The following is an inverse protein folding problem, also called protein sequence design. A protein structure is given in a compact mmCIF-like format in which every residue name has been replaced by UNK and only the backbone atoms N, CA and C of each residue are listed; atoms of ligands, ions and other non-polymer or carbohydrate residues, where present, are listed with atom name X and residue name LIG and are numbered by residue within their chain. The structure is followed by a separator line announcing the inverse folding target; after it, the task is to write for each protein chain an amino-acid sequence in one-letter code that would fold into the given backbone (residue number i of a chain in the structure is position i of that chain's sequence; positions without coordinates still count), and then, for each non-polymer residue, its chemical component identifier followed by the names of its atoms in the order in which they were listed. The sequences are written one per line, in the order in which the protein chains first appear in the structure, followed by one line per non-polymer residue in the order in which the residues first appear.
data_IF_365083781576
#
_entry.id   IF_365083781576
#
_cell.length_a   1.000
_cell.length_b   1.000
_cell.length_c   1.000
_cell.angle_alpha   90.00
_cell.angle_beta   90.00
_cell.angle_gamma   90.00
#
_symmetry.space_group_name_H-M   'P 1'
#
loop_
_entity.id
_entity.type
_entity.pdbx_description
1 polymer ?
#
# COMPACT_ATOMS: atom_id res chain seq x y z
N UNK A 1 8.66 11.69 -34.98
CA UNK A 1 8.88 13.22 -34.12
C UNK A 1 7.73 13.28 -34.03
N UNK A 2 6.85 13.22 -33.12
CA UNK A 2 5.28 13.20 -32.39
C UNK A 2 5.14 14.65 -31.67
N UNK A 3 5.08 15.90 -32.81
CA UNK A 3 5.25 16.85 -32.00
C UNK A 3 3.38 17.23 -31.47
N UNK A 4 2.92 17.36 -30.43
CA UNK A 4 1.68 17.51 -29.90
C UNK A 4 0.93 18.95 -30.99
N UNK A 5 0.09 17.63 -31.59
CA UNK A 5 -0.86 18.69 -32.67
C UNK A 5 -0.33 19.06 -33.62
N UNK A 6 0.19 18.19 -34.34
CA UNK A 6 1.38 18.37 -35.63
C UNK A 6 0.40 17.30 -36.53
N UNK A 7 0.42 17.87 -37.77
CA UNK A 7 0.12 17.47 -38.40
C UNK A 7 1.05 17.09 -39.76
N UNK A 8 0.86 16.08 -40.60
CA UNK A 8 1.86 15.86 -41.70
C UNK A 8 0.95 15.50 -43.07
N UNK A 9 1.03 16.67 -43.36
CA UNK A 9 -0.07 16.65 -45.34
C UNK A 9 1.62 16.86 -45.91
N UNK A 10 0.91 16.30 -47.39
CA UNK A 10 1.20 15.86 -48.75
C UNK A 10 2.87 16.77 -48.89
N UNK A 11 3.10 18.25 -48.75
CA UNK A 11 3.91 19.18 -48.85
C UNK A 11 4.79 19.23 -47.89
N UNK A 12 4.55 18.68 -46.93
CA UNK A 12 5.27 19.45 -44.72
C UNK A 12 4.76 18.84 -43.78
N UNK A 13 4.93 19.50 -42.50
CA UNK A 13 4.56 19.38 -41.65
C UNK A 13 3.81 20.59 -40.98
N UNK A 14 3.03 20.88 -40.55
CA UNK A 14 1.99 21.52 -40.00
C UNK A 14 2.15 21.40 -38.88
N UNK A 15 2.60 22.58 -38.13
CA UNK A 15 2.57 22.59 -36.48
C UNK A 15 1.57 23.88 -36.25
N UNK A 16 1.33 23.31 -34.76
CA UNK A 16 0.61 24.50 -34.50
C UNK A 16 1.00 25.71 -33.58
N UNK A 17 0.95 26.20 -33.35
CA UNK A 17 1.51 27.92 -32.50
C UNK A 17 1.36 27.17 -31.41
N UNK A 18 2.61 26.99 -30.42
CA UNK A 18 2.30 26.49 -29.41
C UNK A 18 2.46 28.08 -28.50
N UNK A 19 1.54 27.93 -27.88
CA UNK A 19 1.45 29.34 -26.40
C UNK A 19 2.69 29.40 -25.59
N UNK A 20 2.97 28.10 -25.38
CA UNK A 20 4.40 27.98 -24.10
C UNK A 20 4.82 26.81 -24.52
N UNK A 21 6.28 26.87 -25.32
CA UNK A 21 7.38 26.44 -25.75
C UNK A 21 8.14 25.60 -24.31
N UNK A 22 8.17 24.31 -24.61
CA UNK A 22 9.47 24.16 -23.38
C UNK A 22 9.40 24.44 -22.15
N UNK A 23 8.27 24.74 -21.42
CA UNK A 23 7.77 25.23 -20.26
C UNK A 23 8.91 24.01 -18.85
N UNK A 24 9.79 24.26 -18.59
CA UNK A 24 10.68 23.14 -17.73
C UNK A 24 9.89 23.11 -16.95
N UNK A 25 10.01 22.02 -16.55
CA UNK A 25 9.88 21.47 -15.22
C UNK A 25 10.64 21.49 -13.93
N UNK A 26 9.70 21.92 -12.50
CA UNK A 26 10.61 22.14 -11.54
C UNK A 26 10.28 20.75 -10.10
N UNK A 27 10.90 20.54 -9.58
CA UNK A 27 10.71 19.38 -8.54
C UNK A 27 10.46 20.04 -7.36
N UNK A 28 9.68 19.61 -6.39
CA UNK A 28 9.47 20.26 -4.68
C UNK A 28 10.55 20.40 -3.80
N UNK A 29 11.71 19.69 -4.46
CA UNK A 29 13.17 19.98 -3.70
C UNK A 29 13.84 20.59 -4.77
N UNK A 30 13.56 21.05 -5.64
CA UNK A 30 13.94 22.62 -6.27
C UNK A 30 13.99 24.18 -5.73
N UNK A 31 15.08 24.38 -5.63
CA UNK A 31 15.15 26.05 -5.17
C UNK A 31 14.44 26.98 -6.13
N UNK A 32 13.20 28.10 -5.20
CA UNK A 32 11.98 28.39 -6.14
C UNK A 32 11.79 27.97 -6.97
N UNK A 33 11.08 26.52 -6.96
CA UNK A 33 9.98 25.82 -7.37
C UNK A 33 8.79 27.00 -7.35
N UNK A 34 8.38 27.53 -6.23
CA UNK A 34 7.18 27.87 -6.06
C UNK A 34 6.75 28.81 -7.48
N UNK A 35 7.48 29.73 -7.50
CA UNK A 35 7.90 30.66 -8.56
C UNK A 35 8.03 30.45 -10.08
N UNK A 36 7.89 28.98 -10.07
CA UNK A 36 7.83 28.46 -11.42
C UNK A 36 6.81 28.71 -12.31
N UNK A 37 6.13 29.83 -12.54
CA UNK A 37 5.21 30.41 -13.50
C UNK A 37 5.35 30.19 -14.61
N UNK A 38 4.63 29.97 -15.58
CA UNK A 38 4.31 30.55 -17.04
C UNK A 38 4.74 31.90 -16.94
N UNK A 39 4.57 32.46 -18.10
CA UNK A 39 4.34 33.94 -18.69
C UNK A 39 2.69 33.81 -18.57
N UNK A 40 2.42 34.79 -18.28
CA UNK A 40 0.86 35.51 -18.72
C UNK A 40 0.63 35.00 -19.63
N UNK A 41 -0.65 34.27 -20.15
CA UNK A 41 -0.92 33.93 -21.51
C UNK A 41 -2.66 33.68 -21.73
N UNK A 42 -3.42 34.32 -22.13
CA UNK A 42 -4.86 34.47 -22.41
C UNK A 42 -5.65 34.50 -20.97
N UNK A 43 -5.41 35.45 -20.17
CA UNK A 43 -5.97 35.81 -19.08
C UNK A 43 -5.57 34.15 -17.96
N UNK A 44 -4.72 33.17 -18.46
CA UNK A 44 -3.83 32.44 -17.53
C UNK A 44 -2.43 32.69 -16.87
N UNK A 45 -2.04 31.78 -16.24
CA UNK A 45 -0.76 30.99 -15.91
C UNK A 45 -0.84 30.12 -15.37
N UNK A 46 -0.05 28.78 -15.52
CA UNK A 46 0.40 27.48 -15.07
C UNK A 46 1.60 27.51 -14.38
N UNK A 47 1.37 26.76 -13.09
CA UNK A 47 2.82 25.49 -12.41
C UNK A 47 2.34 24.44 -12.45
N UNK A 48 3.41 23.81 -12.91
CA UNK A 48 3.76 22.59 -12.95
C UNK A 48 4.58 21.78 -11.74
N UNK A 49 3.96 21.57 -11.02
CA UNK A 49 4.49 20.97 -9.43
C UNK A 49 4.83 19.57 -9.68
N UNK A 50 6.54 18.86 -9.76
CA UNK A 50 6.90 17.98 -9.86
C UNK A 50 7.12 17.25 -8.74
N UNK A 51 7.06 15.81 -8.29
CA UNK A 51 7.24 15.39 -7.06
C UNK A 51 9.02 15.30 -7.38
N UNK A 52 9.64 15.49 -6.14
CA UNK A 52 10.71 15.26 -5.73
C UNK A 52 11.77 14.56 -6.54
N UNK A 53 12.86 15.10 -6.70
CA UNK A 53 13.65 15.03 -7.88
C UNK A 53 14.93 13.79 -7.60
N UNK A 54 15.30 14.38 -5.99
CA UNK A 54 16.21 13.12 -5.15
C UNK A 54 16.16 12.26 -4.35
N UNK A 55 16.37 10.89 -4.47
CA UNK A 55 15.62 9.80 -3.20
C UNK A 55 15.96 11.02 -1.85
N UNK A 56 14.72 10.68 -0.98
CA UNK A 56 14.76 11.53 0.37
C UNK A 56 15.08 10.33 1.19
N UNK A 57 15.68 11.29 2.27
CA UNK A 57 16.20 10.37 3.62
C UNK A 57 15.32 10.92 4.68
N UNK A 58 14.43 10.37 5.50
CA UNK A 58 13.36 9.12 4.91
C UNK A 58 12.82 8.86 3.93
N UNK A 59 12.78 7.76 3.19
CA UNK A 59 12.22 7.49 2.17
C UNK A 59 10.98 8.09 1.82
N UNK A 60 10.31 8.99 2.35
CA UNK A 60 8.75 9.28 2.51
C UNK A 60 8.64 9.81 1.16
N UNK A 61 7.03 9.22 0.36
CA UNK A 61 6.44 9.66 -0.78
C UNK A 61 5.84 10.57 -0.41
N UNK A 62 5.83 11.92 -1.06
CA UNK A 62 4.90 12.97 -0.80
C UNK A 62 3.97 12.73 -1.47
N UNK A 63 2.98 12.67 -0.21
CA UNK A 63 1.35 12.57 -0.75
C UNK A 63 0.67 14.28 -0.82
N UNK A 64 -0.19 14.12 -1.99
CA UNK A 64 -0.63 15.52 -2.34
C UNK A 64 -1.79 15.42 -1.59
N UNK A 65 -2.87 14.21 -1.68
CA UNK A 65 -4.09 13.93 -1.42
C UNK A 65 -4.31 12.72 -0.24
N UNK A 66 -4.93 12.67 0.67
CA UNK A 66 -5.55 11.66 1.47
C UNK A 66 -6.44 11.61 2.18
N UNK A 67 -7.56 10.83 2.07
CA UNK A 67 -8.98 10.61 2.92
C UNK A 67 -9.46 9.55 3.54
N UNK A 68 -10.38 9.18 4.10
CA UNK A 68 -10.60 8.25 4.36
C UNK A 68 -12.55 8.37 4.55
N UNK A 69 -13.28 6.97 3.75
CA UNK A 69 -14.66 7.11 4.01
C UNK A 69 -15.46 5.72 4.10
N UNK A 70 -16.72 5.59 4.75
CA UNK A 70 -17.51 6.69 4.76
C UNK A 70 -16.91 7.58 5.92
N UNK A 71 -15.94 6.35 7.13
CA UNK A 71 -15.22 7.17 8.23
C UNK A 71 -14.41 8.34 8.00
N UNK A 72 -14.22 9.54 8.05
CA UNK A 72 -13.40 10.28 7.51
C UNK A 72 -12.20 10.50 9.29
N UNK A 73 -12.35 10.19 10.08
CA UNK A 73 -11.40 9.79 10.89
C UNK A 73 -10.60 8.87 10.96
N UNK A 74 -10.89 7.90 10.31
CA UNK A 74 -10.19 6.51 9.79
C UNK A 74 -8.23 7.34 9.34
N UNK A 75 -8.77 8.05 8.72
CA UNK A 75 -7.02 8.80 8.20
C UNK A 75 -6.05 9.39 9.46
N UNK A 76 -6.99 9.73 10.62
CA UNK A 76 -6.78 10.21 11.66
C UNK A 76 -5.92 9.24 12.80
N UNK A 77 -6.45 7.88 12.81
CA UNK A 77 -6.34 7.12 13.95
C UNK A 77 -5.13 5.86 12.99
N UNK A 78 -5.41 5.66 11.37
CA UNK A 78 -4.33 4.50 10.73
C UNK A 78 -3.23 5.79 10.57
N UNK A 79 -2.17 5.41 10.90
CA UNK A 79 -0.91 5.39 9.69
C UNK A 79 -0.46 5.05 8.66
N UNK A 80 -0.99 5.90 7.94
CA UNK A 80 -1.07 4.98 6.29
C UNK A 80 -0.10 6.26 5.47
N UNK A 81 1.21 5.32 4.94
CA UNK A 81 1.79 6.04 3.92
C UNK A 81 2.79 5.47 3.29
N UNK A 82 3.29 5.91 1.80
CA UNK A 82 4.03 5.47 0.74
C UNK A 82 5.26 5.69 1.33
N UNK A 83 6.15 4.62 1.22
CA UNK A 83 7.90 5.04 0.39
C UNK A 83 8.54 4.34 -0.23
N UNK A 84 9.10 5.13 -1.07
CA UNK A 84 10.01 5.03 -2.46
C UNK A 84 10.79 3.69 -1.64
N UNK A 85 10.43 2.85 -2.81
CA UNK A 85 12.09 1.67 -2.89
C UNK A 85 13.35 2.66 -2.93
N UNK A 86 13.71 1.21 -1.98
CA UNK A 86 15.65 1.46 -1.93
C UNK A 86 16.28 1.29 -2.97
N UNK A 87 15.68 1.85 -4.67
CA UNK A 87 16.42 1.01 -5.72
C UNK A 87 15.98 2.81 -6.43
N UNK A 88 17.36 2.71 -6.79
CA UNK A 88 17.85 3.89 -7.90
C UNK A 88 16.44 3.76 -9.37
N UNK A 89 16.39 2.59 -9.77
CA UNK A 89 16.11 2.19 -10.95
C UNK A 89 14.26 1.96 -11.07
N UNK A 90 14.32 1.73 -10.49
CA UNK A 90 12.40 2.52 -9.33
C UNK A 90 12.14 3.83 -9.49
N UNK A 91 12.85 4.27 -8.71
CA UNK A 91 12.44 5.53 -7.87
C UNK A 91 12.53 6.91 -9.47
N UNK A 92 13.28 6.37 -10.18
CA UNK A 92 13.35 7.20 -11.45
C UNK A 92 12.33 7.03 -12.25
N UNK A 93 11.87 5.86 -12.06
CA UNK A 93 10.72 5.44 -12.96
C UNK A 93 9.23 5.15 -12.29
N UNK A 94 9.17 5.40 -10.75
CA UNK A 94 8.01 5.47 -10.32
C UNK A 94 6.74 5.82 -10.53
N UNK A 95 5.71 5.22 -10.75
CA UNK A 95 4.38 6.16 -11.08
C UNK A 95 3.82 6.90 -10.02
N UNK A 96 3.13 7.66 -10.64
CA UNK A 96 2.34 8.49 -9.61
C UNK A 96 1.14 8.30 -9.60
N UNK A 97 0.52 6.75 -9.09
CA UNK A 97 -0.82 6.27 -9.03
C UNK A 97 -1.64 7.05 -8.35
N UNK A 98 -2.62 6.92 -8.32
CA UNK A 98 -4.08 7.36 -6.96
C UNK A 98 -3.86 5.50 -6.85
N UNK A 99 -3.93 5.02 -5.16
CA UNK A 99 -4.55 3.77 -4.79
C UNK A 99 -5.56 4.19 -3.74
N UNK A 100 -6.41 3.13 -3.57
CA UNK A 100 -7.61 3.14 -2.84
C UNK A 100 -7.12 1.66 -2.13
N UNK A 101 -7.24 1.74 -0.84
CA UNK A 101 -6.77 0.77 0.43
C UNK A 101 -8.68 0.39 0.56
N UNK A 102 -9.24 -0.35 0.56
CA UNK A 102 -10.25 -1.04 0.77
C UNK A 102 -10.09 -2.36 2.19
N UNK A 103 -10.86 -1.92 3.21
CA UNK A 103 -10.63 -2.73 4.57
C UNK A 103 -11.83 -3.66 4.69
N UNK A 104 -11.54 -4.32 5.12
CA UNK A 104 -12.63 -5.42 6.03
C UNK A 104 -12.72 -5.73 7.81
N UNK A 105 -13.27 -6.16 8.48
CA UNK A 105 -12.95 -7.07 9.75
C UNK A 105 -12.53 -8.44 9.48
N UNK A 106 -12.89 -8.68 8.27
CA UNK A 106 -12.64 -10.42 7.87
C UNK A 106 -11.37 -10.82 6.66
N UNK A 107 -11.48 -11.46 6.21
CA UNK A 107 -10.20 -11.79 5.09
C UNK A 107 -10.51 -10.72 3.92
N UNK A 108 -10.04 -9.69 3.25
CA UNK A 108 -10.43 -9.41 1.88
C UNK A 108 -9.39 -9.84 0.93
N UNK A 109 -8.11 -9.94 0.98
CA UNK A 109 -6.70 -10.13 -0.15
C UNK A 109 -5.96 -11.49 0.54
N UNK A 110 -5.16 -11.75 -0.23
CA UNK A 110 -4.28 -12.94 0.49
C UNK A 110 -2.57 -12.61 0.03
N UNK A 111 -2.05 -12.07 0.54
CA UNK A 111 -0.50 -11.82 -0.22
C UNK A 111 -0.01 -13.08 -1.09
N UNK A 112 0.67 -12.45 -1.99
CA UNK A 112 1.28 -13.35 -3.57
C UNK A 112 2.51 -13.79 -3.22
N UNK A 113 3.41 -13.09 -1.97
CA UNK A 113 4.48 -13.46 -1.77
C UNK A 113 5.09 -12.96 -0.08
N UNK A 114 6.07 -14.08 0.41
CA UNK A 114 6.16 -13.67 1.71
C UNK A 114 7.91 -13.52 1.77
N UNK A 115 8.74 -13.09 2.57
CA UNK A 115 10.00 -13.48 2.92
C UNK A 115 9.87 -14.87 3.33
N UNK A 116 9.09 -14.70 4.26
CA UNK A 116 9.32 -16.69 4.87
C UNK A 116 8.09 -17.77 4.39
N UNK A 117 8.44 -18.08 3.11
CA UNK A 117 7.24 -18.91 2.08
C UNK A 117 7.23 -20.19 3.53
N UNK A 118 8.03 -20.76 3.76
CA UNK A 118 7.80 -22.12 3.99
C UNK A 118 7.15 -22.08 5.50
N UNK A 119 6.74 -20.84 6.07
CA UNK A 119 6.15 -20.61 7.31
C UNK A 119 4.94 -21.11 7.03
N UNK A 120 4.49 -21.23 5.81
CA UNK A 120 3.25 -21.18 5.49
C UNK A 120 2.75 -22.29 4.49
N UNK A 121 3.31 -23.52 4.32
CA UNK A 121 3.81 -24.39 3.90
C UNK A 121 2.80 -25.08 3.64
N UNK A 122 1.65 -25.34 4.72
CA UNK A 122 0.81 -26.06 5.44
C UNK A 122 -0.55 -25.50 4.79
N UNK A 123 -0.53 -24.52 3.89
CA UNK A 123 -1.38 -23.63 3.44
C UNK A 123 -1.32 -23.32 1.99
N UNK A 124 -1.64 -24.14 1.60
CA UNK A 124 -1.41 -23.89 -0.18
C UNK A 124 -1.98 -22.90 -0.71
N UNK A 125 -0.94 -22.14 -0.74
CA UNK A 125 -1.10 -21.10 -1.96
C UNK A 125 -1.59 -19.67 -1.04
N UNK A 126 -1.31 -19.70 0.12
CA UNK A 126 -1.43 -18.61 1.15
C UNK A 126 -0.92 -17.47 1.92
N UNK A 127 0.20 -16.84 1.64
CA UNK A 127 1.45 -16.49 1.91
C UNK A 127 1.12 -15.33 3.45
N UNK A 128 -0.05 -14.87 2.89
CA UNK A 128 -0.45 -14.10 4.51
C UNK A 128 -2.19 -13.61 4.33
N UNK A 129 -3.15 -13.51 5.19
CA UNK A 129 -4.54 -12.89 4.83
C UNK A 129 -4.24 -11.76 5.43
N UNK A 130 -5.12 -10.98 4.71
CA UNK A 130 -5.11 -9.50 4.47
C UNK A 130 -6.19 -9.17 4.41
N UNK A 131 -6.39 -8.44 5.73
CA UNK A 131 -8.02 -7.56 6.03
C UNK A 131 -8.28 -6.35 5.03
N UNK A 132 -7.38 -5.98 4.02
CA UNK A 132 -7.57 -5.34 3.40
C UNK A 132 -6.92 -5.53 1.86
N UNK A 133 -7.83 -4.48 0.71
CA UNK A 133 -6.94 -4.86 -0.58
C UNK A 133 -6.64 -3.68 -1.28
N UNK A 134 -5.61 -3.25 -2.08
CA UNK A 134 -5.02 -2.31 -2.74
C UNK A 134 -5.65 -2.55 -4.26
N UNK A 135 -6.41 -1.20 -4.76
CA UNK A 135 -6.49 -1.08 -6.04
C UNK A 135 -5.53 0.36 -6.33
N UNK A 136 -5.18 0.42 -7.82
CA UNK A 136 -4.35 1.13 -8.54
C UNK A 136 -5.70 1.71 -9.43
N UNK A 137 -6.22 3.26 -8.66
CA UNK A 137 -7.01 3.66 -9.43
C UNK A 137 -7.16 4.12 -10.57
N UNK A 138 -5.56 4.37 -10.98
CA UNK A 138 -5.37 4.98 -12.13
C UNK A 138 -5.54 3.85 -13.50
N UNK A 139 -5.22 2.82 -13.14
CA UNK A 139 -5.14 1.48 -13.80
C UNK A 139 -6.74 0.43 -14.30
N UNK A 140 -7.11 1.11 -12.86
CA UNK A 140 -8.59 -0.15 -12.55
C UNK A 140 -8.16 -1.02 -12.15
N UNK A 141 -6.78 -1.64 -11.68
CA UNK A 141 -6.64 -2.96 -11.45
C UNK A 141 -6.49 -2.69 -9.93
N UNK A 142 -6.55 -4.26 -9.49
CA UNK A 142 -5.85 -4.69 -8.12
C UNK A 142 -4.43 -5.05 -8.29
N UNK A 143 -3.85 -4.54 -7.45
CA UNK A 143 -2.59 -4.13 -6.62
C UNK A 143 -1.86 -5.70 -6.23
N UNK A 144 -1.32 -6.70 -6.95
CA UNK A 144 -0.89 -8.16 -5.68
C UNK A 144 0.38 -7.35 -4.99
N UNK A 145 -0.33 -8.30 -3.67
CA UNK A 145 0.74 -7.44 -2.22
C UNK A 145 1.60 -8.69 -1.92
N UNK A 146 3.21 -8.03 -1.49
CA UNK A 146 4.14 -8.91 -0.55
C UNK A 146 4.01 -8.55 0.48
N UNK A 147 3.97 -9.35 1.70
CA UNK A 147 4.20 -9.20 2.97
C UNK A 147 5.78 -9.67 3.45
N UNK A 148 6.42 -8.54 4.01
CA UNK A 148 7.88 -8.69 4.77
C UNK A 148 7.25 -9.50 6.55
N UNK A 149 6.87 -11.01 6.78
CA UNK A 149 6.54 -11.62 7.92
C UNK A 149 7.98 -11.32 8.60
N UNK A 150 8.35 -10.24 9.10
CA UNK A 150 9.36 -10.11 10.32
C UNK A 150 9.02 -9.59 11.64
N UNK A 151 7.56 -9.70 11.85
CA UNK A 151 7.09 -9.61 12.88
C UNK A 151 6.80 -7.80 12.55
N UNK A 152 6.41 -7.66 14.38
CA UNK A 152 5.87 -6.01 14.22
C UNK A 152 6.60 -5.25 13.82
N UNK A 153 6.67 -3.93 13.07
CA UNK A 153 7.79 -2.93 13.12
C UNK A 153 8.64 -3.49 11.68
N UNK A 154 8.53 -4.89 11.71
CA UNK A 154 9.51 -5.60 10.91
C UNK A 154 11.27 -5.67 11.56
N UNK A 155 10.90 -5.53 12.59
CA UNK A 155 11.80 -5.98 13.92
C UNK A 155 12.17 -7.01 14.21
N UNK A 156 12.99 -7.74 13.27
CA UNK A 156 13.01 -9.31 14.02
C UNK A 156 13.22 -9.26 16.16
N UNK A 157 12.39 -9.33 16.63
CA UNK A 157 12.49 -9.28 18.39
C UNK A 157 12.94 -10.12 18.61
N UNK A 158 14.43 -10.03 19.26
CA UNK A 158 14.80 -11.27 20.18
C UNK A 158 14.81 -11.10 21.43
N UNK A 159 14.27 -10.36 22.02
CA UNK A 159 13.66 -10.50 23.24
C UNK A 159 12.17 -10.92 23.67
N UNK A 160 11.67 -9.99 22.66
CA UNK A 160 9.77 -10.49 22.95
C UNK A 160 9.65 -11.77 22.56
N UNK A 161 9.10 -12.70 22.87
CA UNK A 161 8.65 -14.26 22.44
C UNK A 161 7.55 -14.40 21.88
N UNK A 162 7.13 -13.16 21.49
CA UNK A 162 5.63 -12.98 20.35
C UNK A 162 5.41 -12.05 19.47
N UNK A 163 6.66 -12.40 18.50
CA UNK A 163 7.53 -11.28 17.14
C UNK A 163 6.19 -10.43 16.55
N UNK A 164 5.47 -11.93 16.08
CA UNK A 164 4.38 -11.90 14.91
C UNK A 164 5.41 -12.43 13.79
N UNK A 165 5.90 -13.27 13.75
CA UNK A 165 7.18 -13.79 12.49
C UNK A 165 6.29 -15.01 12.29
N UNK A 166 6.47 -15.66 11.17
CA UNK A 166 6.36 -16.94 10.18
C UNK A 166 4.85 -17.07 10.99
N UNK A 167 3.73 -16.56 10.98
CA UNK A 167 2.08 -17.05 11.33
C UNK A 167 1.43 -16.65 10.47
N UNK A 168 1.41 -16.21 8.74
CA UNK A 168 0.67 -16.43 8.28
C UNK A 168 -0.49 -15.38 8.08
N UNK A 169 -0.42 -14.34 9.13
CA UNK A 169 -1.31 -13.37 9.69
C UNK A 169 -0.16 -11.84 9.14
N UNK A 170 -1.04 -10.78 8.43
CA UNK A 170 -0.42 -9.95 8.75
C UNK A 170 -0.91 -9.09 9.98
N UNK A 171 -0.23 -8.42 10.49
CA UNK A 171 -0.09 -7.09 11.70
C UNK A 171 -0.15 -5.76 11.34
N UNK A 172 -0.05 -5.16 12.38
CA UNK A 172 0.35 -3.79 12.32
C UNK A 172 1.34 -3.22 11.97
N UNK A 173 2.09 -2.13 11.07
CA UNK A 173 3.30 -2.07 11.49
C UNK A 173 4.03 -3.09 9.83
N UNK A 174 3.97 -4.14 9.67
CA UNK A 174 4.20 -5.24 8.88
C UNK A 174 4.48 -4.48 7.27
N UNK A 175 5.80 -4.74 6.86
CA UNK A 175 5.89 -3.86 5.66
C UNK A 175 5.19 -4.72 4.52
N UNK A 176 4.28 -3.79 3.89
CA UNK A 176 3.64 -4.37 2.60
C UNK A 176 4.13 -3.60 1.33
N UNK A 177 4.62 -4.66 0.47
CA UNK A 177 4.99 -3.99 -0.81
C UNK A 177 4.42 -4.23 -2.19
N UNK A 178 4.60 -3.41 -3.10
CA UNK A 178 3.68 -3.26 -4.43
C UNK A 178 4.72 -3.80 -5.44
N UNK A 179 5.08 -5.14 -5.21
CA UNK A 179 6.40 -5.75 -5.87
C UNK A 179 5.76 -6.20 -7.50
N UNK A 180 4.07 -6.53 -7.70
CA UNK A 180 3.63 -6.56 -8.84
C UNK A 180 2.13 -5.65 -9.15
N UNK A 181 2.42 -4.68 -8.56
CA UNK A 181 1.59 -3.58 -9.36
C UNK A 181 1.80 -3.62 -11.06
N UNK A 182 0.67 -3.40 -11.46
CA UNK A 182 0.61 -3.41 -13.19
C UNK A 182 0.77 -1.82 -13.46
N UNK A 183 1.97 -1.20 -13.92
CA UNK A 183 2.36 -0.65 -14.59
C UNK A 183 1.92 -0.12 -16.09
N UNK A 184 2.06 0.81 -16.35
CA UNK A 184 2.35 1.52 -17.54
C UNK A 184 3.16 2.39 -18.28
N UNK A 185 3.90 2.55 -18.69
CA UNK A 185 4.65 3.93 -18.99
C UNK A 185 4.85 4.20 -20.60
N UNK A 186 5.34 5.47 -21.13
CA UNK A 186 5.19 5.86 -22.69
C UNK A 186 7.06 4.97 -23.29
N UNK A 187 7.80 4.53 -22.33
CA UNK A 187 8.87 3.63 -22.81
C UNK A 187 8.69 1.90 -22.91
N UNK A 188 7.97 1.84 -22.83
CA UNK A 188 7.05 0.00 -22.61
C UNK A 188 8.15 -0.41 -20.91
N UNK A 189 8.43 -2.25 -21.12
CA UNK A 189 9.30 -2.20 -20.56
C UNK A 189 10.36 -2.72 -21.11
N UNK A 190 10.81 -2.08 -22.15
CA UNK A 190 12.03 -2.07 -23.18
C UNK A 190 12.67 -0.69 -22.69
N UNK A 191 12.22 0.46 -22.27
CA UNK A 191 12.96 1.29 -21.75
C UNK A 191 12.72 2.42 -23.46
N UNK A 192 11.97 1.82 -24.32
CA UNK A 192 12.54 2.92 -25.64
C UNK A 192 11.14 3.53 -26.24
N UNK A 193 11.14 4.67 -26.83
CA UNK A 193 10.06 5.20 -27.50
C UNK A 193 9.63 4.70 -28.69
N UNK A 194 8.25 4.95 -29.03
CA UNK A 194 7.42 4.01 -30.29
C UNK A 194 7.88 2.92 -30.39
N UNK A 195 7.87 1.59 -29.46
CA UNK A 195 7.94 0.01 -29.50
C UNK A 195 6.74 -0.61 -29.30
N UNK A 196 6.60 -1.72 -29.62
CA UNK A 196 5.50 -2.25 -29.57
C UNK A 196 5.07 -2.39 -27.83
N UNK A 197 6.21 -2.33 -26.98
CA UNK A 197 5.17 -2.53 -25.90
C UNK A 197 4.74 -1.41 -24.99
N UNK A 198 4.88 -0.14 -25.68
CA UNK A 198 4.58 1.33 -24.85
C UNK A 198 2.89 0.94 -24.44
N UNK A 199 2.20 0.36 -24.94
CA UNK A 199 0.91 0.53 -24.82
C UNK A 199 0.62 -0.80 -24.08
N UNK A 200 1.26 -1.77 -23.36
CA UNK A 200 1.27 -2.54 -22.43
C UNK A 200 1.74 -2.56 -21.48
N UNK A 201 0.81 -3.38 -20.82
CA UNK A 201 1.06 -2.87 -18.91
C UNK A 201 2.00 -4.06 -18.54
N UNK A 202 3.07 -3.35 -17.74
CA UNK A 202 4.03 -5.00 -17.07
C UNK A 202 4.04 -4.74 -15.61
N UNK A 203 4.65 -5.93 -15.13
CA UNK A 203 4.77 -6.02 -13.13
C UNK A 203 5.47 -4.70 -12.59
N UNK A 204 5.43 -3.94 -12.32
CA UNK A 204 7.00 -3.25 -11.40
C UNK A 204 6.05 -3.45 -9.74
N UNK A 205 8.01 -3.15 -8.79
CA UNK A 205 7.50 -2.41 -7.90
C UNK A 205 7.72 -1.34 -8.04
N UNK A 206 6.01 -0.89 -7.27
CA UNK A 206 6.22 0.57 -7.19
C UNK A 206 6.66 1.30 -5.64
N UNK A 207 6.26 0.51 -4.76
CA UNK A 207 5.89 1.47 -3.48
C UNK A 207 5.92 0.76 -2.38
N UNK A 208 6.44 0.73 -1.19
CA UNK A 208 6.26 0.49 0.03
C UNK A 208 5.14 0.82 0.81
N UNK A 209 3.72 0.30 1.45
CA UNK A 209 2.90 0.87 2.04
C UNK A 209 2.94 0.08 3.59
N UNK A 210 3.46 1.66 4.20
CA UNK A 210 3.24 1.51 5.42
C UNK A 210 1.84 1.61 6.40
N UNK A 211 1.26 0.58 6.89
CA UNK A 211 -0.01 0.80 7.15
C UNK A 211 -0.06 -0.07 9.13
N UNK A 212 -0.49 1.04 9.79
CA UNK A 212 -0.03 0.99 11.30
C UNK A 212 -1.16 1.81 12.10
N UNK A 213 -1.68 1.77 13.38
CA UNK A 213 -2.50 2.13 14.07
C UNK A 213 -1.56 2.48 16.05
N UNK A 214 -2.29 3.08 16.42
CA UNK A 214 -1.70 3.18 17.59
C UNK A 214 -2.44 2.12 18.56
N UNK A 215 -1.97 1.23 19.44
CA UNK A 215 -2.70 0.67 20.49
C UNK A 215 -3.39 0.81 21.36
N UNK A 216 -3.52 2.60 21.57
CA UNK A 216 -4.12 3.01 22.60
C UNK A 216 -5.90 2.88 21.37
N UNK A 217 -6.00 2.70 20.54
CA UNK A 217 -7.05 2.60 19.43
C UNK A 217 -7.68 1.21 20.54
N UNK A 218 -7.34 0.38 21.23
CA UNK A 218 -8.08 -0.62 21.90
C UNK A 218 -8.76 -0.10 23.28
N UNK A 219 -7.66 0.50 23.84
CA UNK A 219 -8.51 1.44 25.08
C UNK A 219 -9.13 2.58 24.47
N UNK A 220 -9.48 3.05 23.44
CA UNK A 220 -10.62 3.24 22.86
C UNK A 220 -11.92 3.07 22.54
N UNK A 221 -12.02 1.54 22.25
CA UNK A 221 -12.50 0.67 21.70
C UNK A 221 -13.25 -0.24 22.81
N UNK A 222 -12.33 -0.68 24.40
CA UNK A 222 -12.60 -1.25 24.97
C UNK A 222 -12.87 -0.82 26.06
N UNK A 223 -12.53 0.32 26.25
CA UNK A 223 -12.24 1.01 27.84
C UNK A 223 -11.17 0.63 28.67
N UNK A 224 -10.64 -0.54 28.30
CA UNK A 224 -9.44 -1.08 28.74
C UNK A 224 -8.32 -1.85 27.69
N UNK A 225 -7.31 -1.99 27.69
CA UNK A 225 -6.27 -2.71 26.85
C UNK A 225 -6.77 -4.18 27.32
N UNK A 226 -6.93 -5.45 26.69
CA UNK A 226 -6.99 -6.44 26.67
C UNK A 226 -6.00 -7.48 27.89
N UNK A 227 -6.44 -8.49 28.48
CA UNK A 227 -5.14 -9.08 29.02
C UNK A 227 -4.59 -10.08 27.77
N UNK A 228 -3.38 -10.32 28.03
CA UNK A 228 -2.19 -10.94 26.80
C UNK A 228 -2.80 -12.65 26.97
N UNK A 229 -2.46 -13.06 26.10
CA UNK A 229 -3.15 -14.34 25.43
C UNK A 229 -2.56 -15.21 26.55
N UNK A 230 -2.82 -16.52 26.98
CA UNK A 230 -2.28 -17.30 27.75
C UNK A 230 -3.05 -19.03 27.07
N UNK A 231 -1.74 -19.48 26.93
CA UNK A 231 -1.93 -20.99 26.66
C UNK A 231 -2.50 -21.77 27.10
N UNK A 232 -2.39 -21.49 28.68
CA UNK A 232 -3.22 -22.20 29.57
C UNK A 232 -4.96 -22.34 30.02
N UNK A 233 -5.15 -20.71 29.57
CA UNK A 233 -6.60 -20.51 29.56
C UNK A 233 -7.32 -21.04 28.37
N UNK A 234 -8.99 -21.67 29.10
CA UNK A 234 -10.08 -21.15 28.13
C UNK A 234 -10.90 -19.90 27.90
N UNK A 235 -10.91 -19.55 27.02
CA UNK A 235 -11.60 -18.38 26.41
C UNK A 235 -13.00 -18.68 26.39
N UNK A 236 -14.17 -18.05 26.76
CA UNK A 236 -15.48 -18.08 26.27
C UNK A 236 -15.48 -16.99 24.86
N UNK A 237 -16.68 -17.28 24.31
CA UNK A 237 -17.31 -16.61 23.10
C UNK A 237 -17.61 -14.82 23.93
N UNK A 238 -16.75 -13.28 22.79
CA UNK A 238 -16.87 -12.53 23.43
C UNK A 238 -15.85 -12.05 24.57
N UNK A 239 -14.79 -12.63 24.55
CA UNK A 239 -13.26 -12.61 25.33
C UNK A 239 -12.64 -11.66 24.59
N UNK A 240 -11.54 -10.74 24.93
CA UNK A 240 -10.56 -10.26 24.10
C UNK A 240 -9.11 -10.29 24.52
N UNK A 241 -8.72 -10.62 23.65
CA UNK A 241 -6.66 -10.91 24.23
C UNK A 241 -6.03 -9.86 23.61
N UNK A 242 -5.00 -9.45 24.05
CA UNK A 242 -3.90 -8.93 22.87
C UNK A 242 -2.95 -10.33 22.71
N UNK A 243 -2.42 -10.13 21.26
CA UNK A 243 -1.46 -11.49 20.99
C UNK A 243 -1.27 -10.58 19.35
N UNK A 244 0.51 -10.76 20.02
CA UNK A 244 1.25 -9.85 18.37
C UNK A 244 0.88 -8.85 18.26
N UNK A 245 0.61 -8.07 19.09
CA UNK A 245 0.37 -6.29 19.26
C UNK A 245 -0.76 -6.12 18.57
N UNK A 246 -1.94 -7.28 18.23
CA UNK A 246 -2.94 -7.42 17.98
C UNK A 246 -4.09 -7.59 19.19
N UNK A 247 -4.97 -7.18 18.93
CA UNK A 247 -6.66 -7.17 20.21
C UNK A 247 -7.39 -8.80 18.69
N UNK A 248 -7.63 -9.44 19.51
CA UNK A 248 -8.23 -10.82 19.32
C UNK A 248 -9.44 -11.00 19.73
N UNK A 249 -11.03 -11.05 19.47
CA UNK A 249 -11.97 -11.38 19.90
C UNK A 249 -12.69 -12.92 19.81
N UNK A 250 -12.85 -13.41 20.58
CA UNK A 250 -13.56 -15.34 20.44
C UNK A 250 -14.62 -15.20 19.96
N UNK A 251 -14.94 -15.53 18.42
CA UNK A 251 -16.11 -15.63 18.10
C UNK A 251 -17.31 -17.04 19.03
N UNK A 252 -16.38 -17.77 19.20
CA UNK A 252 -16.72 -18.70 20.13
C UNK A 252 -16.13 -19.86 21.37
N UNK A 253 -16.46 -20.40 22.06
CA UNK A 253 -15.67 -21.21 23.37
C UNK A 253 -13.97 -21.36 21.96
N UNK A 254 -12.85 -20.87 22.95
CA UNK A 254 -11.22 -21.32 22.21
C UNK A 254 -11.11 -22.51 23.24
N UNK A 255 -10.41 -23.73 22.89
CA UNK A 255 -9.82 -24.68 23.95
C UNK A 255 -8.27 -24.10 24.38
N UNK A 256 -7.76 -24.27 25.40
CA UNK A 256 -6.33 -24.00 25.63
C UNK A 256 -5.69 -24.42 24.61
N UNK A 257 -4.62 -23.43 24.36
CA UNK A 257 -3.75 -23.88 23.77
C UNK A 257 -3.63 -23.19 22.57
N UNK A 258 -5.29 -22.96 21.78
CA UNK A 258 -4.67 -22.61 20.39
C UNK A 258 -4.71 -21.25 20.42
N UNK A 259 -3.94 -21.24 19.81
CA UNK A 259 -3.40 -19.82 19.30
C UNK A 259 -4.17 -18.50 18.07
N UNK A 260 -4.17 -17.31 18.70
CA UNK A 260 -5.14 -16.60 17.65
C UNK A 260 -4.92 -16.39 15.98
N UNK A 261 -3.47 -16.38 15.59
CA UNK A 261 -2.88 -16.58 14.44
C UNK A 261 -2.70 -18.41 13.78
N UNK A 262 -3.22 -19.03 14.70
CA UNK A 262 -2.64 -20.80 14.59
C UNK A 262 -3.43 -21.20 13.00
N UNK A 263 -3.59 -21.58 12.34
CA UNK A 263 -4.09 -22.87 11.26
C UNK A 263 -5.07 -23.74 12.29
N UNK A 264 -5.91 -24.19 12.00
CA UNK A 264 -7.18 -24.76 12.86
C UNK A 264 -8.44 -25.48 11.70
N UNK A 265 -8.23 -26.30 11.41
CA UNK A 265 -8.94 -26.75 10.22
C UNK A 265 -9.54 -28.46 10.57
N UNK A 266 -9.98 -28.37 11.75
CA UNK A 266 -10.45 -29.52 12.32
C UNK A 266 -11.55 -30.83 11.59
N UNK A 267 -12.16 -29.84 10.63
CA UNK A 267 -13.09 -30.72 9.44
C UNK A 267 -12.83 -30.84 8.26
N UNK A 268 -11.42 -30.13 7.74
CA UNK A 268 -10.65 -30.54 6.31
C UNK A 268 -11.07 -30.13 5.32
N UNK A 269 -11.78 -28.62 5.30
CA UNK A 269 -12.47 -28.30 4.02
C UNK A 269 -11.51 -27.41 3.85
N UNK A 270 -10.12 -26.75 4.29
CA UNK A 270 -9.62 -25.96 4.05
C UNK A 270 -9.80 -24.65 4.23
N UNK A 271 -10.47 -23.99 5.20
CA UNK A 271 -11.01 -23.24 5.92
C UNK A 271 -10.11 -23.54 7.28
N UNK A 272 -9.67 -21.98 7.52
CA UNK A 272 -9.33 -22.09 8.98
C UNK A 272 -10.90 -21.58 9.87
N UNK A 273 -11.56 -22.40 10.28
CA UNK A 273 -12.05 -22.43 11.68
C UNK A 273 -11.44 -22.14 13.07
N UNK A 274 -10.59 -21.37 12.99
CA UNK A 274 -10.10 -20.87 13.93
C UNK A 274 -10.99 -19.79 14.74
N UNK A 275 -11.59 -19.92 16.37
CA UNK A 275 -12.18 -19.16 16.73
C UNK A 275 -11.74 -17.48 16.85
N UNK A 276 -10.54 -17.55 17.01
CA UNK A 276 -10.25 -16.18 17.40
C UNK A 276 -10.49 -15.25 15.65
N UNK A 277 -11.01 -13.84 16.03
CA UNK A 277 -10.92 -12.83 14.59
C UNK A 277 -10.30 -12.02 15.32
N UNK A 278 -9.23 -11.33 14.79
CA UNK A 278 -8.81 -9.84 14.82
C UNK A 278 -9.75 -8.82 14.33
N UNK A 279 -9.17 -7.79 15.60
CA UNK A 279 -9.73 -6.69 15.77
C UNK A 279 -9.00 -5.50 15.54
N UNK A 280 -9.96 -4.43 13.94
CA UNK A 280 -8.91 -4.09 13.70
C UNK A 280 -9.42 -2.50 14.14
N UNK A 281 -9.39 -1.37 14.23
CA UNK A 281 -10.03 0.07 14.00
C UNK A 281 -10.45 0.55 12.77
N UNK A 282 -11.28 0.23 12.07
CA UNK A 282 -12.17 0.34 10.88
C UNK A 282 -13.36 -0.77 10.57
N UNK A 283 -14.13 -0.67 10.46
CA UNK A 283 -15.50 -1.22 9.71
C UNK A 283 -15.11 -1.58 8.36
N UNK A 284 -15.97 -2.60 8.44
CA UNK A 284 -16.34 -3.62 6.77
C UNK A 284 -16.78 -2.09 5.88
N UNK A 285 -16.43 -2.00 4.54
CA UNK A 285 -16.52 -1.13 3.65
C UNK A 285 -15.87 0.54 3.68
N UNK A 286 -15.11 0.56 4.69
CA UNK A 286 -13.96 1.57 5.12
C UNK A 286 -13.30 1.71 4.00
N UNK A 287 -12.76 2.75 3.32
CA UNK A 287 -11.70 2.49 2.66
C UNK A 287 -10.63 3.82 2.59
N UNK A 288 -9.63 4.16 2.66
CA UNK A 288 -8.20 5.15 2.76
C UNK A 288 -8.11 5.40 0.96
N UNK A 289 -8.26 6.58 0.73
CA UNK A 289 -7.52 6.90 -1.28
C UNK A 289 -6.35 7.78 -0.65
N UNK A 290 -5.17 7.32 -0.95
CA UNK A 290 -4.04 7.71 -1.14
C UNK A 290 -3.24 8.19 -2.75
N UNK A 291 -2.86 9.51 -2.37
CA UNK A 291 -2.75 10.26 -3.73
C UNK A 291 -1.23 10.99 -3.58
N UNK A 292 -0.14 10.14 -4.24
CA UNK A 292 1.12 10.55 -4.19
C UNK A 292 1.13 11.74 -4.98
N UNK A 293 2.35 12.62 -5.12
CA UNK A 293 2.20 13.93 -5.97
C UNK A 293 2.38 13.30 -7.20
N UNK A 294 1.77 14.07 -8.53
CA UNK A 294 2.78 13.76 -9.53
C UNK A 294 4.12 13.44 -10.10
N UNK A 295 4.39 12.81 -10.75
CA UNK A 295 5.70 12.23 -11.13
C UNK A 295 5.79 12.49 -12.78
N UNK A 296 5.95 13.81 -13.12
CA UNK A 296 6.64 13.80 -14.89
C UNK A 296 7.62 14.04 -15.17
N UNK A 297 8.30 12.89 -16.03
CA UNK A 297 9.31 12.69 -16.48
C UNK A 297 9.31 13.43 -17.89
N UNK A 298 10.52 14.37 -18.52
CA UNK A 298 10.81 15.16 -19.50
C UNK A 298 11.22 14.34 -20.91
#
# INVERSE_FOLDING_TARGET
MDLPGARVEDLGIQLPEYKLDAFPLRYLDDVDYRSNWTDFFDGIRLRFDNAINNYPNPPNVVISNQYSLPDSDLVEIMDVSLEYVQDASVFYKRPAYTYRIDFSTGVLDTAMSTNKPSACADRPGIYAFLPFRVTNLTTGKHVPLAVLDNGIDNEPNLIDPDAGERDCAWERGEEIQFRFDQIRTALGFDERLDTEDDTLEYPEYTFNLKLDFDQSVYYLLFGSVPDRWESSRQYGKNEYVMHQAMAYMATDDVPPGLRPTEWYDPNGDGVNDNPWQMVYPWEDDDYIIIEPTRWYVD
#
